data_IF_386318760871
#
_entry.id   IF_386318760871
#
_cell.length_a   1.000
_cell.length_b   1.000
_cell.length_c   1.000
_cell.angle_alpha   90.00
_cell.angle_beta   90.00
_cell.angle_gamma   90.00
#
_symmetry.space_group_name_H-M   'P 1'
#
loop_
_entity.id
_entity.type
_entity.pdbx_description
1 polymer ?
#
# COMPACT_ATOMS: atom_id res chain seq x y z
N UNK A 1 -4.93 13.29 28.35
CA UNK A 1 -5.71 13.52 27.02
C UNK A 1 -6.77 12.60 26.86
N UNK A 2 -7.84 12.77 26.81
CA UNK A 2 -9.50 12.25 26.54
C UNK A 2 -9.19 11.57 25.58
N UNK A 3 -9.63 10.34 25.54
CA UNK A 3 -9.78 9.22 24.29
C UNK A 3 -10.97 10.13 23.62
N UNK A 4 -11.93 10.69 22.99
CA UNK A 4 -12.60 11.40 22.41
C UNK A 4 -12.59 10.69 21.07
N UNK A 5 -13.78 9.25 21.74
CA UNK A 5 -14.63 8.42 20.76
C UNK A 5 -15.15 8.91 19.87
N UNK A 6 -14.39 8.91 18.63
CA UNK A 6 -15.31 9.02 17.43
C UNK A 6 -16.99 9.33 17.39
N UNK A 7 -17.84 9.87 17.36
CA UNK A 7 -18.98 9.83 17.38
C UNK A 7 -19.26 9.30 15.75
N UNK A 8 -19.89 7.82 16.03
CA UNK A 8 -20.21 7.05 14.56
C UNK A 8 -21.51 7.36 13.69
N UNK A 9 -22.00 8.67 14.36
CA UNK A 9 -23.37 9.02 13.43
C UNK A 9 -23.24 9.35 12.10
N UNK A 10 -21.86 9.72 11.85
CA UNK A 10 -21.70 10.67 10.31
C UNK A 10 -20.40 9.33 10.40
N UNK A 11 -20.31 8.29 9.76
CA UNK A 11 -19.90 7.53 9.38
C UNK A 11 -20.15 6.94 7.95
N UNK A 12 -19.40 7.26 7.02
CA UNK A 12 -19.56 6.86 5.67
C UNK A 12 -18.79 5.78 5.19
N UNK A 13 -19.43 5.02 4.12
CA UNK A 13 -18.80 3.08 4.04
C UNK A 13 -18.68 3.55 2.38
N UNK A 14 -17.20 2.75 2.19
CA UNK A 14 -16.90 2.69 1.20
C UNK A 14 -16.77 1.28 0.73
N UNK A 15 -17.54 0.46 -0.83
CA UNK A 15 -17.21 -0.44 -1.02
C UNK A 15 -16.30 -0.08 -2.21
N UNK A 16 -15.08 -1.10 -1.96
CA UNK A 16 -13.99 -1.31 -2.77
C UNK A 16 -13.84 -2.61 -3.33
N UNK A 17 -14.20 -2.20 -4.88
CA UNK A 17 -14.10 -3.67 -5.30
C UNK A 17 -12.41 -4.31 -5.75
N UNK A 18 -11.75 -5.46 -6.23
CA UNK A 18 -10.69 -6.05 -6.30
C UNK A 18 -9.83 -4.82 -7.39
N UNK A 19 -8.81 -4.76 -7.15
CA UNK A 19 -8.19 -3.78 -7.86
C UNK A 19 -8.43 -2.70 -7.76
N UNK A 20 -9.29 -2.26 -7.21
CA UNK A 20 -9.50 -0.24 -6.68
C UNK A 20 -8.80 0.42 -5.37
N UNK A 21 -8.70 1.59 -5.31
CA UNK A 21 -8.52 2.40 -3.96
C UNK A 21 -9.28 3.40 -3.70
N UNK A 22 -9.45 3.79 -2.41
CA UNK A 22 -10.32 5.34 -2.34
C UNK A 22 -9.04 6.20 -1.75
N UNK A 23 -9.19 7.35 -2.98
CA UNK A 23 -8.26 8.41 -2.95
C UNK A 23 -8.83 9.41 -2.12
N UNK A 24 -8.31 10.01 -1.20
CA UNK A 24 -8.76 11.11 -0.20
C UNK A 24 -7.94 12.21 0.45
N UNK A 25 -7.71 13.34 0.59
CA UNK A 25 -7.18 14.48 0.51
C UNK A 25 -7.99 15.24 2.59
N UNK A 26 -6.95 14.94 3.43
CA UNK A 26 -7.17 15.55 4.60
C UNK A 26 -6.49 16.86 4.15
N UNK A 27 -7.32 18.38 4.89
CA UNK A 27 -6.47 19.70 5.00
C UNK A 27 -5.75 19.69 6.87
N UNK A 28 -4.90 20.38 6.80
CA UNK A 28 -3.81 20.20 8.26
C UNK A 28 -4.54 20.58 9.11
N UNK A 29 -6.16 21.03 9.51
CA UNK A 29 -6.51 21.23 10.42
C UNK A 29 -7.84 20.42 10.52
N UNK A 30 -8.15 19.47 10.02
CA UNK A 30 -8.78 18.45 9.82
C UNK A 30 -8.23 16.99 10.07
N UNK A 31 -9.47 16.25 10.74
CA UNK A 31 -9.04 14.47 11.12
C UNK A 31 -9.63 13.78 10.00
N UNK A 32 -9.18 12.60 9.11
CA UNK A 32 -10.45 11.97 8.97
C UNK A 32 -9.96 10.19 9.35
N UNK A 33 -10.98 9.53 9.65
CA UNK A 33 -10.34 8.27 10.73
C UNK A 33 -11.10 7.40 9.77
N UNK A 34 -10.14 6.22 9.34
CA UNK A 34 -10.63 5.08 8.05
C UNK A 34 -10.33 4.23 9.24
N UNK A 35 -11.33 3.08 8.98
CA UNK A 35 -11.85 1.81 9.87
C UNK A 35 -11.70 0.87 8.41
N UNK A 36 -10.85 0.00 8.50
CA UNK A 36 -11.22 -1.77 7.97
C UNK A 36 -12.46 -2.75 8.45
N UNK A 37 -13.59 -2.44 7.70
CA UNK A 37 -14.41 -3.16 8.20
C UNK A 37 -14.52 -4.87 7.92
N UNK A 38 -14.36 -5.25 6.38
CA UNK A 38 -14.15 -6.32 6.11
C UNK A 38 -12.98 -6.13 4.65
N UNK A 39 -12.96 -7.64 4.10
CA UNK A 39 -11.45 -7.93 3.36
C UNK A 39 -10.36 -7.25 3.74
N UNK A 40 -9.85 -7.12 2.70
CA UNK A 40 -8.27 -6.91 2.72
C UNK A 40 -7.99 -5.53 2.41
N UNK A 41 -6.97 -3.84 3.13
CA UNK A 41 -6.81 -3.78 1.94
C UNK A 41 -5.23 -2.36 2.65
N UNK A 42 -4.47 -2.27 1.88
CA UNK A 42 -3.21 -1.51 2.61
C UNK A 42 -3.23 -0.20 1.79
N UNK A 43 -2.45 0.82 2.96
CA UNK A 43 -1.97 1.96 2.27
C UNK A 43 -0.63 1.81 2.08
N UNK A 44 -0.15 2.47 0.96
CA UNK A 44 1.04 2.30 0.44
C UNK A 44 2.10 1.18 0.65
N UNK A 45 1.43 0.05 0.21
CA UNK A 45 2.07 -1.00 0.65
C UNK A 45 2.33 -1.89 2.30
N UNK A 46 1.33 -1.38 2.92
CA UNK A 46 1.43 -1.34 4.76
C UNK A 46 0.08 -2.09 4.72
N UNK A 47 -0.25 -3.07 5.92
CA UNK A 47 -1.64 -3.67 5.50
C UNK A 47 -2.29 -2.77 6.66
N UNK A 48 -3.23 -3.10 6.54
CA UNK A 48 -4.49 -2.50 7.49
C UNK A 48 -5.22 -3.90 8.75
N UNK A 49 -4.98 -3.62 9.56
CA UNK A 49 -5.75 -4.38 10.76
C UNK A 49 -7.30 -4.30 10.37
N UNK A 50 -7.86 -5.29 10.48
CA UNK A 50 -9.87 -5.01 10.87
C UNK A 50 -9.94 -4.14 11.75
N UNK A 51 -11.07 -3.60 11.78
CA UNK A 51 -11.61 -2.49 13.14
C UNK A 51 -10.67 -2.10 13.88
N UNK A 52 -9.54 -1.56 13.39
CA UNK A 52 -8.26 -0.83 14.08
C UNK A 52 -8.85 0.74 13.39
N UNK A 53 -8.76 1.41 13.89
CA UNK A 53 -8.72 2.89 13.63
C UNK A 53 -7.65 3.44 13.10
N UNK A 54 -7.39 4.01 11.77
CA UNK A 54 -6.13 4.96 11.23
C UNK A 54 -6.77 6.90 10.97
N UNK A 55 -5.87 7.56 11.58
CA UNK A 55 -6.53 8.72 11.85
C UNK A 55 -5.18 9.49 10.82
N UNK A 56 -5.72 10.54 9.69
CA UNK A 56 -5.13 10.92 8.55
C UNK A 56 -5.36 12.63 8.74
N UNK A 57 -4.05 12.89 8.99
CA UNK A 57 -4.41 14.72 8.86
C UNK A 57 -3.67 14.77 8.05
N UNK A 58 -3.15 15.85 7.27
CA UNK A 58 -2.72 17.12 6.52
C UNK A 58 -1.91 16.17 4.97
N UNK A 59 -2.93 15.59 4.71
CA UNK A 59 -2.11 14.41 4.26
C UNK A 59 -3.23 13.73 2.71
N UNK A 60 -2.30 13.38 1.57
CA UNK A 60 -3.30 12.75 0.58
C UNK A 60 -2.70 11.35 0.68
N UNK A 61 -3.82 10.50 0.76
CA UNK A 61 -3.60 9.33 0.61
C UNK A 61 -4.36 8.16 -0.36
N UNK A 62 -4.13 7.00 -0.47
CA UNK A 62 -4.76 5.81 -1.42
C UNK A 62 -4.90 4.39 0.07
N UNK A 63 -6.07 4.37 -0.56
CA UNK A 63 -6.12 3.02 0.63
C UNK A 63 -6.68 1.56 -0.59
N UNK A 64 -6.43 0.74 -0.82
CA UNK A 64 -6.02 -0.15 -2.26
C UNK A 64 -6.57 -1.11 -1.70
N UNK A 65 -6.85 -1.93 -2.16
CA UNK A 65 -7.27 -3.43 -2.21
C UNK A 65 -7.08 -4.68 -3.72
N UNK A 66 -6.14 -5.40 -3.18
CA UNK A 66 -6.15 -6.60 -4.11
C UNK A 66 -7.63 -7.70 -4.15
N UNK A 67 -7.97 -7.67 -3.35
CA UNK A 67 -9.29 -8.42 -3.24
C UNK A 67 -10.78 -8.20 -2.85
N UNK A 68 -10.94 -7.06 -2.66
CA UNK A 68 -11.95 -6.24 -2.31
C UNK A 68 -12.38 -5.77 -0.81
N UNK A 69 -12.86 -4.62 -0.53
CA UNK A 69 -12.59 -4.55 1.27
C UNK A 69 -13.91 -3.30 1.29
N UNK A 70 -14.17 -3.45 2.68
CA UNK A 70 -15.41 -2.18 3.08
C UNK A 70 -14.86 -1.50 3.88
N UNK A 71 -14.71 0.10 3.38
CA UNK A 71 -13.96 0.62 4.72
C UNK A 71 -15.02 1.37 5.19
N UNK A 72 -14.80 1.92 6.41
CA UNK A 72 -15.39 2.77 6.95
C UNK A 72 -14.81 4.44 7.60
N UNK A 73 -15.18 5.53 6.77
CA UNK A 73 -14.57 6.91 7.45
C UNK A 73 -15.26 7.73 8.38
N UNK A 74 -15.07 8.26 8.76
CA UNK A 74 -15.40 9.61 9.57
C UNK A 74 -14.50 10.70 9.36
N UNK A 75 -15.37 12.08 9.70
CA UNK A 75 -14.59 12.99 9.78
C UNK A 75 -14.67 14.13 8.93
N UNK A 76 -14.00 14.72 8.11
CA UNK A 76 -13.93 15.49 7.18
C UNK A 76 -12.70 15.41 6.03
N UNK A 77 -12.73 14.93 4.92
CA UNK A 77 -11.92 15.39 3.86
C UNK A 77 -12.29 16.18 2.70
N UNK A 78 -11.41 16.79 2.07
CA UNK A 78 -11.55 18.12 1.20
C UNK A 78 -12.23 17.03 -0.01
N UNK A 79 -11.68 16.27 -0.41
CA UNK A 79 -11.94 15.11 -1.49
C UNK A 79 -11.97 13.61 -1.25
N UNK A 80 -12.92 12.98 -1.75
CA UNK A 80 -12.98 11.68 -1.72
C UNK A 80 -13.47 10.70 -2.34
N UNK A 81 -13.09 9.90 -3.27
CA UNK A 81 -13.57 8.92 -4.33
C UNK A 81 -12.88 7.85 -4.38
N UNK A 82 -13.81 6.39 -4.57
CA UNK A 82 -13.16 5.46 -5.44
C UNK A 82 -12.35 5.27 -6.87
N UNK A 83 -11.28 5.32 -7.01
CA UNK A 83 -10.83 4.73 -8.25
C UNK A 83 -10.16 3.55 -8.76
N UNK A 84 -10.53 2.74 -10.13
CA UNK A 84 -9.98 1.66 -10.35
C UNK A 84 -9.06 1.33 -11.01
N UNK A 85 -8.31 2.89 -11.44
CA UNK A 85 -7.51 3.20 -12.54
C UNK A 85 -6.39 3.86 -11.37
N UNK A 86 -5.16 2.14 -11.59
CA UNK A 86 -4.09 2.53 -10.25
C UNK A 86 -3.20 2.15 -10.73
N UNK A 87 -1.43 2.42 -10.58
CA UNK A 87 -0.09 2.04 -11.22
C UNK A 87 -0.02 0.25 -10.52
N UNK A 88 -0.85 0.03 -9.26
CA UNK A 88 -0.59 -0.84 -8.64
C UNK A 88 0.00 -2.21 -9.07
N UNK A 89 -0.45 -2.75 -9.95
CA UNK A 89 0.17 -3.83 -10.82
C UNK A 89 1.45 -3.73 -11.33
N UNK A 90 1.85 -2.01 -12.06
CA UNK A 90 3.26 -2.53 -12.03
C UNK A 90 4.08 -2.60 -10.85
N UNK A 91 3.90 -1.82 -9.89
CA UNK A 91 4.38 -1.94 -8.34
C UNK A 91 4.39 -3.72 -8.15
N UNK A 92 3.72 -4.48 -7.94
CA UNK A 92 3.78 -5.52 -7.77
C UNK A 92 4.55 -6.33 -8.57
N UNK A 93 4.89 -5.82 -10.02
CA UNK A 93 5.67 -6.74 -11.35
C UNK A 93 6.93 -6.49 -10.89
N UNK A 94 7.27 -4.78 -10.63
CA UNK A 94 8.16 -4.74 -10.20
C UNK A 94 8.79 -5.22 -8.85
N UNK A 95 8.54 -5.22 -7.84
CA UNK A 95 8.31 -6.25 -6.70
C UNK A 95 9.29 -7.52 -6.69
N UNK A 96 8.30 -8.54 -7.74
CA UNK A 96 8.56 -9.84 -7.84
C UNK A 96 9.92 -9.45 -8.80
N UNK A 97 9.64 -9.21 -10.08
CA UNK A 97 11.15 -8.67 -10.60
C UNK A 97 12.55 -8.44 -9.50
N UNK A 98 12.35 -7.97 -8.50
CA UNK A 98 13.51 -7.43 -7.41
C UNK A 98 13.89 -8.96 -6.39
N UNK A 99 12.90 -9.27 -6.24
CA UNK A 99 12.97 -9.87 -5.28
C UNK A 99 13.36 -11.35 -6.02
N UNK A 100 13.21 -11.89 -7.09
CA UNK A 100 13.84 -12.42 -8.69
C UNK A 100 15.28 -12.34 -8.41
N UNK A 101 15.99 -11.31 -8.66
CA UNK A 101 16.95 -10.58 -8.36
C UNK A 101 17.43 -10.92 -7.70
N UNK A 102 17.04 -10.75 -6.19
CA UNK A 102 17.96 -10.90 -4.77
C UNK A 102 17.86 -12.57 -4.92
N UNK A 103 16.81 -13.07 -5.24
CA UNK A 103 17.27 -14.39 -4.55
C UNK A 103 18.27 -15.39 -5.82
N UNK A 104 18.26 -14.80 -6.71
CA UNK A 104 19.50 -14.91 -7.77
C UNK A 104 20.64 -14.23 -7.00
N UNK A 105 21.19 -13.14 -6.58
CA UNK A 105 22.43 -13.33 -5.73
C UNK A 105 22.50 -13.50 -4.34
N UNK A 106 21.72 -14.32 -4.17
CA UNK A 106 21.54 -15.04 -2.61
C UNK A 106 22.26 -16.88 -3.27
N UNK A 107 22.03 -17.21 -4.53
CA UNK A 107 22.08 -18.16 -5.10
C UNK A 107 21.30 -19.23 -4.25
N UNK A 108 19.72 -18.30 -3.89
CA UNK A 108 18.88 -19.35 -3.57
C UNK A 108 17.66 -19.55 -4.91
N UNK A 109 17.21 -20.73 -5.26
CA UNK A 109 16.68 -20.67 -6.55
C UNK A 109 15.16 -20.97 -6.07
N UNK A 110 14.52 -19.82 -6.89
CA UNK A 110 13.12 -20.04 -7.27
C UNK A 110 12.74 -21.60 -7.95
N UNK A 111 11.99 -22.17 -8.00
CA UNK A 111 12.18 -23.81 -8.57
C UNK A 111 12.98 -24.20 -9.45
N UNK A 112 14.04 -24.75 -8.68
CA UNK A 112 14.45 -26.44 -8.72
C UNK A 112 15.28 -26.61 -9.64
N UNK A 113 15.32 -25.77 -11.05
CA UNK A 113 16.97 -26.09 -12.24
C UNK A 113 18.22 -24.92 -11.95
N UNK A 114 19.09 -24.83 -11.68
CA UNK A 114 20.46 -24.34 -11.72
C UNK A 114 20.92 -23.87 -13.10
N UNK A 115 21.03 -22.43 -13.73
CA UNK A 115 21.97 -21.90 -14.81
C UNK A 115 22.63 -21.16 -14.00
N UNK A 116 23.99 -21.41 -13.97
CA UNK A 116 25.29 -21.22 -12.96
C UNK A 116 25.57 -19.66 -13.42
N UNK A 117 25.38 -18.56 -12.57
CA UNK A 117 26.66 -17.57 -12.62
C UNK A 117 27.64 -17.89 -10.98
N UNK A 118 28.89 -18.26 -11.39
CA UNK A 118 30.31 -18.59 -10.98
C UNK A 118 29.67 -17.26 -9.47
N UNK A 119 29.76 -17.68 -8.23
CA UNK A 119 30.31 -17.13 -7.18
C UNK A 119 31.68 -16.71 -7.65
N UNK A 120 32.18 -15.53 -7.78
CA UNK A 120 33.26 -15.12 -7.61
C UNK A 120 33.33 -15.17 -5.93
N UNK A 121 34.04 -16.75 -5.41
CA UNK A 121 34.62 -15.80 -3.98
C UNK A 121 35.10 -14.96 -3.39
N UNK A 122 34.43 -14.84 -2.05
CA UNK A 122 35.36 -13.61 -1.09
C UNK A 122 33.98 -12.40 -1.65
N UNK A 123 32.71 -12.17 -2.68
CA UNK A 123 31.84 -11.12 -2.08
C UNK A 123 30.37 -11.18 -1.83
N UNK A 124 29.84 -10.88 -0.71
CA UNK A 124 28.89 -10.92 0.49
C UNK A 124 27.60 -10.95 -1.02
N UNK A 125 27.23 -11.54 -0.85
CA UNK A 125 25.60 -11.70 -1.92
C UNK A 125 25.17 -10.37 -1.62
N UNK A 126 24.66 -9.56 -2.82
CA UNK A 126 24.48 -7.72 -2.83
C UNK A 126 22.94 -8.33 -4.12
N UNK A 127 21.79 -7.80 -3.57
CA UNK A 127 20.64 -7.74 -3.86
C UNK A 127 20.80 -6.36 -5.11
N UNK A 128 19.65 -6.23 -6.10
CA UNK A 128 19.48 -5.02 -7.09
C UNK A 128 19.64 -3.78 -6.21
N UNK A 129 20.45 -2.82 -6.89
CA UNK A 129 20.04 -1.46 -6.80
C UNK A 129 19.27 -0.99 -7.40
N UNK A 130 18.27 -0.03 -7.28
CA UNK A 130 17.06 0.78 -7.71
C UNK A 130 17.61 2.25 -7.77
N UNK A 131 17.16 2.89 -8.62
CA UNK A 131 17.03 4.10 -8.97
C UNK A 131 15.88 4.55 -9.27
N UNK A 132 15.25 5.73 -8.81
CA UNK A 132 13.26 6.13 -9.17
C UNK A 132 14.47 7.62 -9.13
N UNK A 133 13.24 7.70 -10.27
CA UNK A 133 14.02 9.18 -11.01
C UNK A 133 12.49 9.62 -12.07
N UNK A 134 12.68 11.37 -12.21
CA UNK A 134 11.63 11.45 -12.85
C UNK A 134 11.04 13.38 -12.35
N UNK A 135 10.66 13.89 -12.85
CA UNK A 135 10.06 14.99 -12.81
C UNK A 135 9.61 15.35 -11.57
N UNK A 136 9.18 16.06 -10.98
CA UNK A 136 8.67 16.85 -9.70
C UNK A 136 7.04 16.73 -9.84
N UNK A 137 6.50 15.61 -9.32
CA UNK A 137 5.04 15.36 -9.08
C UNK A 137 5.04 14.32 -10.27
N UNK A 138 5.36 12.83 -9.91
CA UNK A 138 6.03 12.12 -10.71
C UNK A 138 4.76 10.77 -10.46
#
# INVERSE_FOLDING_TARGET
>A
MAEEKINMEDTKEWILVPESELRFEVDAEKIMTVVLKEGKAEVFGVEMAKNREYRFTATKVAVFTWEGATLATAGEALVAYASEETPMEAYVNTHAHLEARRLRALGVVAGGVAVGAAAAADKKPRGPVVVVAGPVDS
#
